data_IF_385753674845
#
_entry.id   IF_385753674845
#
_cell.length_a   1.000
_cell.length_b   1.000
_cell.length_c   1.000
_cell.angle_alpha   90.00
_cell.angle_beta   90.00
_cell.angle_gamma   90.00
#
_symmetry.space_group_name_H-M   'P 1'
#
loop_
_entity.id
_entity.type
_entity.pdbx_description
1 polymer ?
#
# COMPACT_ATOMS: atom_id res chain seq x y z
N UNK A 1 -10.00 -53.77 54.26
CA UNK A 1 -8.54 -53.05 53.98
C UNK A 1 -9.12 -53.37 52.19
N UNK A 2 -9.29 -52.26 51.36
CA UNK A 2 -9.32 -52.03 50.20
C UNK A 2 -9.33 -50.46 49.58
N UNK A 3 -8.01 -50.17 48.75
CA UNK A 3 -7.41 -48.74 48.45
C UNK A 3 -8.17 -48.08 47.64
N UNK A 4 -8.60 -47.01 47.35
CA UNK A 4 -8.99 -45.80 46.48
C UNK A 4 -8.07 -45.60 46.15
N UNK A 5 -8.11 -46.07 44.23
CA UNK A 5 -7.19 -45.57 43.01
C UNK A 5 -8.11 -44.64 42.36
N UNK A 6 -6.90 -43.73 42.38
CA UNK A 6 -7.17 -42.56 41.62
C UNK A 6 -7.69 -42.82 40.43
N UNK A 7 -8.30 -42.07 39.72
CA UNK A 7 -9.08 -42.06 38.46
C UNK A 7 -9.88 -40.47 38.21
N UNK A 8 -9.83 -39.73 39.27
CA UNK A 8 -10.22 -38.40 39.25
C UNK A 8 -8.99 -37.39 39.08
N UNK A 9 -7.96 -37.63 39.16
CA UNK A 9 -6.58 -37.24 38.92
C UNK A 9 -6.21 -37.28 37.38
N UNK A 10 -5.97 -37.85 36.42
CA UNK A 10 -6.00 -37.82 35.21
C UNK A 10 -6.40 -37.56 33.99
N UNK A 11 -8.09 -37.12 34.57
CA UNK A 11 -9.26 -36.17 33.84
C UNK A 11 -8.73 -34.77 33.55
N UNK A 12 -8.29 -33.99 34.74
CA UNK A 12 -8.11 -32.64 35.11
C UNK A 12 -6.50 -32.45 34.51
N UNK A 13 -6.02 -33.45 34.49
CA UNK A 13 -4.60 -33.36 33.75
C UNK A 13 -4.81 -32.36 32.16
N UNK A 14 -5.25 -33.68 31.66
CA UNK A 14 -6.00 -33.45 30.42
C UNK A 14 -6.46 -31.88 29.57
N UNK A 15 -7.36 -31.28 30.36
CA UNK A 15 -7.72 -30.09 29.97
C UNK A 15 -7.59 -28.88 30.10
N UNK A 16 -6.07 -28.80 30.69
CA UNK A 16 -5.38 -27.66 31.24
C UNK A 16 -4.27 -27.39 29.88
N UNK A 17 -3.97 -28.66 28.92
CA UNK A 17 -2.98 -28.97 27.93
C UNK A 17 -3.46 -27.94 26.45
N UNK A 18 -4.83 -28.60 26.25
CA UNK A 18 -5.99 -28.44 25.42
C UNK A 18 -6.15 -26.93 25.38
N UNK A 19 -6.26 -26.40 26.51
CA UNK A 19 -6.66 -24.90 26.15
C UNK A 19 -5.34 -23.77 25.56
N UNK A 20 -4.10 -24.21 25.87
CA UNK A 20 -2.94 -23.15 25.17
C UNK A 20 -2.74 -23.55 23.90
N UNK A 21 -3.17 -24.35 23.07
CA UNK A 21 -2.83 -24.67 22.15
C UNK A 21 -3.82 -23.88 20.93
N UNK A 22 -4.91 -23.00 21.42
CA UNK A 22 -5.76 -22.57 20.51
C UNK A 22 -5.24 -20.65 20.21
N UNK A 23 -3.83 -20.30 21.07
CA UNK A 23 -3.33 -19.07 20.70
C UNK A 23 -2.37 -19.38 19.46
N UNK A 24 -2.34 -20.29 18.73
CA UNK A 24 -1.34 -19.45 17.33
C UNK A 24 -2.45 -18.62 16.48
N UNK A 25 -1.81 -17.21 16.09
CA UNK A 25 -2.06 -16.39 15.20
C UNK A 25 -1.88 -16.93 14.05
N UNK A 26 -2.90 -17.85 13.35
CA UNK A 26 -2.69 -17.64 11.90
C UNK A 26 -2.23 -16.34 11.31
N UNK A 27 -1.13 -16.08 10.97
CA UNK A 27 -0.60 -15.26 10.56
C UNK A 27 -0.76 -16.05 8.92
N UNK A 28 -2.15 -16.16 8.40
CA UNK A 28 -2.15 -16.24 6.89
C UNK A 28 -1.38 -15.15 6.45
N UNK A 29 0.04 -15.58 6.41
CA UNK A 29 0.50 -14.35 5.40
C UNK A 29 0.12 -15.11 3.91
N UNK A 30 -0.84 -14.53 3.46
CA UNK A 30 -1.54 -14.87 2.06
C UNK A 30 -0.48 -13.91 1.25
N UNK A 31 0.46 -14.28 1.07
CA UNK A 31 1.59 -14.26 -0.23
C UNK A 31 0.73 -12.97 -0.81
N UNK A 32 1.04 -11.54 -0.78
CA UNK A 32 0.18 -10.98 -1.51
C UNK A 32 0.72 -10.54 -2.48
N UNK A 33 0.21 -10.92 -3.52
CA UNK A 33 0.71 -10.66 -4.95
C UNK A 33 1.76 -9.57 -5.28
N UNK A 34 2.58 -9.72 -5.67
CA UNK A 34 3.71 -8.45 -5.84
C UNK A 34 2.72 -7.41 -6.42
N UNK A 35 2.27 -6.51 -6.10
CA UNK A 35 1.96 -5.39 -7.04
C UNK A 35 3.28 -4.49 -7.83
N UNK A 36 2.87 -4.09 -8.83
CA UNK A 36 3.87 -3.46 -9.23
C UNK A 36 3.48 -2.08 -10.41
N UNK A 37 3.67 -1.34 -9.73
CA UNK A 37 3.51 0.25 -10.61
C UNK A 37 4.40 0.61 -11.62
N UNK A 38 4.21 0.42 -13.21
CA UNK A 38 5.31 1.21 -13.51
C UNK A 38 4.96 2.71 -14.95
N UNK A 39 5.91 3.98 -14.90
CA UNK A 39 4.77 4.92 -15.42
C UNK A 39 6.21 5.02 -17.02
N UNK A 40 4.91 5.96 -17.26
CA UNK A 40 5.09 6.37 -18.54
C UNK A 40 4.54 7.80 -18.56
N UNK A 41 5.80 8.67 -18.94
CA UNK A 41 6.97 8.33 -18.55
C UNK A 41 7.63 7.84 -17.70
N UNK A 42 8.75 7.15 -17.78
CA UNK A 42 9.49 6.20 -17.03
C UNK A 42 10.51 7.38 -16.01
N UNK A 43 10.65 8.89 -16.21
CA UNK A 43 11.04 9.90 -15.51
C UNK A 43 9.60 10.79 -15.79
N UNK A 44 8.93 10.78 -15.30
CA UNK A 44 7.91 11.87 -14.90
C UNK A 44 8.30 12.49 -14.01
N UNK A 45 7.61 13.98 -14.68
CA UNK A 45 8.05 15.32 -14.46
C UNK A 45 6.46 15.63 -13.10
N UNK A 46 7.21 16.42 -12.15
CA UNK A 46 6.57 17.54 -11.14
C UNK A 46 5.59 18.55 -12.21
N UNK A 47 4.43 18.97 -11.87
CA UNK A 47 3.28 19.71 -12.56
C UNK A 47 2.88 19.11 -14.43
N UNK A 48 3.57 17.50 -14.38
CA UNK A 48 3.02 17.33 -15.82
C UNK A 48 2.30 16.03 -15.55
N UNK A 49 1.00 15.98 -16.37
CA UNK A 49 0.51 14.69 -16.36
C UNK A 49 1.79 13.07 -16.67
N UNK A 50 1.42 12.29 -15.95
CA UNK A 50 2.08 11.17 -16.20
C UNK A 50 1.25 9.95 -16.67
N UNK A 51 1.47 8.83 -16.96
CA UNK A 51 0.56 6.95 -16.79
C UNK A 51 1.06 6.69 -15.99
N UNK A 52 0.01 5.60 -14.91
CA UNK A 52 0.57 4.85 -14.00
C UNK A 52 -0.10 3.23 -14.36
N UNK A 53 0.74 2.21 -14.76
CA UNK A 53 0.16 1.17 -15.19
C UNK A 53 0.71 0.23 -14.36
N UNK A 54 -0.46 -0.18 -13.82
CA UNK A 54 -0.63 -1.16 -12.20
C UNK A 54 -1.06 -2.78 -12.63
N UNK A 55 -0.17 -3.90 -12.33
CA UNK A 55 0.04 -5.43 -12.32
C UNK A 55 -0.19 -5.43 -10.96
N UNK A 56 -0.68 -6.80 -11.11
CA UNK A 56 -0.55 -7.72 -9.67
C UNK A 56 -1.60 -7.40 -8.75
N UNK A 57 -2.45 -6.19 -9.07
CA UNK A 57 -3.91 -6.30 -8.36
C UNK A 57 -5.36 -6.18 -9.44
N UNK A 58 -6.40 -6.90 -8.58
CA UNK A 58 -7.52 -6.76 -9.71
C UNK A 58 -8.41 -5.01 -9.43
N UNK A 59 -9.67 -5.34 -9.94
CA UNK A 59 -10.32 -4.08 -10.39
C UNK A 59 -10.84 -3.71 -8.54
N UNK A 60 -11.28 -2.08 -8.63
CA UNK A 60 -12.22 -1.75 -7.39
C UNK A 60 -10.76 -1.28 -6.33
N UNK A 61 -9.70 -1.97 -6.62
CA UNK A 61 -8.21 -1.59 -5.72
C UNK A 61 -7.69 0.65 -5.74
N UNK A 62 -7.72 1.08 -4.84
CA UNK A 62 -7.36 2.05 -4.98
C UNK A 62 -5.48 2.20 -4.84
N UNK A 63 -5.52 3.76 -5.80
CA UNK A 63 -4.11 3.82 -5.91
C UNK A 63 -3.88 5.24 -5.97
N UNK A 64 -2.73 5.88 -5.18
CA UNK A 64 -2.45 7.29 -4.99
C UNK A 64 -0.79 7.40 -4.36
N UNK A 65 -0.30 8.93 -4.35
CA UNK A 65 0.66 8.95 -3.97
C UNK A 65 0.40 9.80 -3.15
N UNK A 66 1.67 9.20 -1.84
CA UNK A 66 1.90 9.58 -0.28
C UNK A 66 3.20 10.56 -0.35
N UNK A 67 3.18 11.53 0.87
CA UNK A 67 4.65 11.71 1.20
C UNK A 67 4.88 10.77 1.93
N UNK A 68 4.63 9.88 2.50
CA UNK A 68 4.63 9.18 3.97
C UNK A 68 4.77 7.65 3.06
N UNK A 69 5.00 6.91 3.71
CA UNK A 69 5.52 5.20 3.32
C UNK A 69 4.24 4.47 4.11
N UNK A 70 3.56 5.03 4.94
CA UNK A 70 3.19 4.44 5.41
C UNK A 70 1.42 4.18 5.62
N UNK A 71 1.57 5.40 4.17
CA UNK A 71 0.46 5.50 3.05
C UNK A 71 -1.41 6.40 4.32
N UNK A 72 -0.73 6.80 5.32
CA UNK A 72 -1.82 7.78 5.90
C UNK A 72 -2.01 8.45 4.94
N UNK A 73 -3.71 8.66 5.03
CA UNK A 73 -4.14 9.37 3.77
C UNK A 73 -4.43 10.53 3.88
N UNK A 74 -3.88 11.20 4.83
CA UNK A 74 -3.40 12.62 5.45
C UNK A 74 -2.63 12.87 4.46
N UNK A 75 -1.50 12.16 4.15
CA UNK A 75 -0.27 12.67 3.17
C UNK A 75 -0.58 12.39 1.77
N UNK A 76 -1.27 11.78 1.21
CA UNK A 76 -1.86 12.08 -0.19
C UNK A 76 -1.59 13.80 -0.60
N UNK A 77 -0.90 12.75 -2.12
CA UNK A 77 -0.81 14.41 -2.94
C UNK A 77 -0.77 14.28 -4.42
N UNK A 78 -1.92 13.43 -4.48
CA UNK A 78 -2.44 12.82 -5.89
C UNK A 78 -4.37 12.58 -5.19
N UNK A 79 -5.08 12.99 -6.38
CA UNK A 79 -6.55 12.38 -6.33
C UNK A 79 -5.99 10.88 -6.50
N UNK A 80 -7.20 9.95 -5.95
CA UNK A 80 -7.18 8.33 -5.31
C UNK A 80 -7.85 7.75 -6.53
N UNK A 81 -6.98 7.30 -7.80
CA UNK A 81 -7.72 6.67 -8.61
C UNK A 81 -8.08 5.15 -7.95
N UNK A 82 -9.20 4.86 -9.07
CA UNK A 82 -9.73 3.51 -8.50
C UNK A 82 -9.82 2.85 -10.04
N UNK A 83 -9.16 1.16 -9.63
CA UNK A 83 -8.30 0.49 -11.04
C UNK A 83 -10.06 -0.24 -11.73
N UNK A 84 -10.11 -0.01 -13.08
CA UNK A 84 -10.95 -0.55 -13.48
C UNK A 84 -12.58 0.74 -13.00
N UNK A 85 -12.80 1.42 -12.91
CA UNK A 85 -13.43 2.42 -12.79
C UNK A 85 -13.26 3.52 -13.83
N UNK A 86 -13.94 3.81 -14.38
CA UNK A 86 -13.99 5.31 -15.74
C UNK A 86 -14.57 6.26 -15.36
N UNK A 87 -13.35 7.22 -14.29
CA UNK A 87 -14.31 8.23 -14.24
C UNK A 87 -13.33 9.46 -14.78
N UNK A 88 -13.86 10.62 -15.06
CA UNK A 88 -13.54 11.30 -15.76
C UNK A 88 -12.09 12.04 -15.27
N UNK A 89 -11.39 12.26 -16.01
CA UNK A 89 -9.61 12.15 -15.43
C UNK A 89 -8.91 11.04 -14.31
N UNK A 90 -9.68 9.65 -14.05
CA UNK A 90 -9.09 8.53 -13.27
C UNK A 90 -9.64 7.60 -13.52
N UNK A 91 -8.64 6.80 -13.93
CA UNK A 91 -8.47 5.28 -14.68
C UNK A 91 -9.58 4.72 -15.61
N UNK A 92 -8.33 4.43 -16.70
CA UNK A 92 -8.81 3.83 -17.72
C UNK A 92 -9.19 2.16 -17.61
N UNK A 93 -10.20 1.75 -18.38
CA UNK A 93 -10.21 0.43 -18.01
C UNK A 93 -9.62 -1.04 -18.07
N UNK A 94 -8.23 -0.48 -18.24
CA UNK A 94 -7.04 -1.39 -18.22
C UNK A 94 -5.98 -1.62 -16.93
N UNK A 95 -6.36 -0.44 -15.76
CA UNK A 95 -5.36 -0.39 -14.95
C UNK A 95 -4.39 0.70 -14.92
N UNK A 96 -4.54 1.40 -15.77
CA UNK A 96 -3.96 2.47 -16.43
C UNK A 96 -4.19 4.00 -15.65
N UNK A 97 -3.63 4.42 -14.48
CA UNK A 97 -4.08 5.32 -13.96
C UNK A 97 -3.19 6.91 -14.40
N UNK A 98 -3.54 8.27 -14.31
CA UNK A 98 -3.29 9.41 -14.89
C UNK A 98 -3.24 10.26 -13.68
N UNK A 99 -1.79 10.52 -13.45
CA UNK A 99 -1.51 11.54 -12.24
C UNK A 99 -0.89 13.11 -12.29
N UNK A 100 -0.76 13.28 -12.01
CA UNK A 100 -0.07 15.09 -11.76
C UNK A 100 -0.16 14.57 -10.21
N UNK A 101 1.61 15.13 -10.01
CA UNK A 101 1.94 15.35 -8.58
C UNK A 101 2.87 16.94 -8.97
N UNK A 102 1.75 17.82 -7.93
CA UNK A 102 2.12 19.47 -8.46
C UNK A 102 3.18 19.85 -7.49
N UNK A 103 3.84 20.77 -8.01
CA UNK A 103 4.88 21.67 -6.84
C UNK A 103 4.54 21.96 -5.50
N UNK A 104 3.16 22.81 -5.59
CA UNK A 104 2.37 22.74 -4.47
C UNK A 104 2.35 22.01 -3.21
N UNK A 105 1.58 20.64 -4.09
CA UNK A 105 1.89 19.32 -2.99
C UNK A 105 2.80 19.09 -2.22
N UNK A 106 4.16 19.26 -3.04
CA UNK A 106 5.42 18.73 -2.22
C UNK A 106 5.87 20.19 -1.61
N UNK A 107 5.33 21.27 -1.87
CA UNK A 107 5.60 22.24 -1.15
C UNK A 107 7.28 22.91 -1.79
N UNK A 108 7.63 22.31 -3.07
CA UNK A 108 8.94 22.30 -3.85
C UNK A 108 8.93 24.19 -4.10
N UNK A 109 9.35 24.62 -4.03
CA UNK A 109 10.21 26.11 -4.87
C UNK A 109 10.27 25.96 -5.95
N UNK A 110 9.64 26.35 -7.63
CA UNK A 110 10.53 25.85 -8.48
C UNK A 110 11.28 27.10 -8.96
N UNK A 111 11.25 28.13 -8.07
CA UNK A 111 12.15 29.49 -8.65
C UNK A 111 13.27 29.42 -8.15
N UNK A 112 13.63 27.98 -7.05
CA UNK A 112 15.02 28.11 -6.56
C UNK A 112 16.31 27.72 -7.52
N UNK A 113 17.18 27.41 -7.37
CA UNK A 113 18.47 27.40 -8.71
C UNK A 113 18.55 25.62 -8.42
N UNK A 114 18.24 25.12 -6.95
CA UNK A 114 18.03 23.71 -7.13
C UNK A 114 17.10 23.53 -6.56
N UNK A 115 16.13 23.15 -6.98
CA UNK A 115 14.66 22.74 -6.41
C UNK A 115 15.09 21.37 -5.57
N UNK A 116 14.80 20.89 -4.71
CA UNK A 116 15.01 19.59 -4.02
C UNK A 116 13.38 19.19 -3.91
N UNK A 117 13.15 18.02 -5.25
CA UNK A 117 11.74 17.62 -4.77
C UNK A 117 11.98 16.02 -4.37
N UNK A 118 11.08 16.30 -3.17
CA UNK A 118 10.99 14.89 -2.11
C UNK A 118 10.28 13.79 -2.82
N UNK A 119 11.09 12.50 -2.63
CA UNK A 119 10.28 11.40 -3.01
C UNK A 119 9.05 10.34 -2.10
N UNK A 120 8.31 10.34 -3.55
CA UNK A 120 6.55 9.98 -2.96
C UNK A 120 6.63 8.17 -2.93
N UNK A 121 5.36 8.14 -2.26
CA UNK A 121 5.47 7.18 -2.22
C UNK A 121 3.77 6.29 -2.69
N UNK A 122 3.90 5.19 -3.88
CA UNK A 122 2.59 4.63 -4.13
C UNK A 122 1.78 3.17 -2.82
N UNK A 123 1.21 4.09 -2.56
CA UNK A 123 0.04 3.48 -1.71
C UNK A 123 -1.24 3.17 -2.45
N UNK A 124 -1.78 1.74 -1.74
CA UNK A 124 -2.95 1.10 -2.69
C UNK A 124 -3.67 0.80 -1.48
N UNK A 125 -5.02 0.42 -1.87
CA UNK A 125 -6.21 -0.42 -0.80
C UNK A 125 -6.13 -2.06 -0.72
N UNK A 126 -4.87 -2.15 -2.06
CA UNK A 126 -4.50 -3.92 -1.52
C UNK A 126 -3.29 -3.69 -1.03
N UNK A 127 -2.54 -3.11 -0.28
CA UNK A 127 -1.39 -2.85 1.05
C UNK A 127 -1.77 -1.97 1.74
N UNK A 128 -2.38 -2.10 2.52
CA UNK A 128 -3.24 -1.08 3.40
C UNK A 128 -1.84 -1.04 4.60
N UNK A 129 -1.51 0.27 4.77
CA UNK A 129 -0.47 0.66 5.90
C UNK A 129 0.97 1.16 5.73
N UNK A 130 1.13 0.53 3.83
CA UNK A 130 2.61 0.22 3.43
C UNK A 130 2.64 0.59 2.24
N UNK A 131 3.80 1.26 1.67
CA UNK A 131 4.14 1.94 0.42
C UNK A 131 4.56 0.54 -0.69
N UNK A 132 4.01 0.55 -2.07
CA UNK A 132 4.46 -0.88 -2.82
C UNK A 132 5.67 -0.48 -3.94
N UNK A 133 5.84 1.23 -3.51
CA UNK A 133 7.09 1.59 -4.53
C UNK A 133 7.68 3.13 -3.96
N UNK A 134 8.45 4.00 -4.89
CA UNK A 134 9.24 4.87 -4.65
C UNK A 134 8.87 5.27 -5.67
N UNK A 135 8.35 6.93 -5.80
CA UNK A 135 8.07 7.22 -7.38
C UNK A 135 9.41 8.83 -7.21
N UNK A 136 10.03 8.86 -8.02
CA UNK A 136 10.97 9.98 -8.14
C UNK A 136 10.57 10.92 -9.17
N UNK A 137 10.24 12.36 -9.05
CA UNK A 137 10.02 13.15 -9.62
C UNK A 137 11.08 14.07 -9.84
N UNK A 138 11.14 14.07 -11.23
CA UNK A 138 12.21 15.44 -11.91
C UNK A 138 11.34 16.76 -12.22
N UNK A 139 12.32 17.61 -12.62
CA UNK A 139 11.67 18.80 -12.79
C UNK A 139 12.36 19.47 -14.44
N UNK A 140 12.27 19.96 -14.93
CA UNK A 140 12.88 21.08 -16.25
C UNK A 140 12.94 22.36 -15.40
N UNK A 141 14.41 22.28 -15.41
CA UNK A 141 15.06 24.13 -15.10
C UNK A 141 14.96 24.82 -16.37
N UNK A 142 14.08 25.49 -16.60
CA UNK A 142 14.43 26.41 -17.77
C UNK A 142 14.78 28.13 -17.53
#
# INVERSE_FOLDING_TARGET
MRKPTSLCALVRAASVALALALLVPAASGAAAAAMTVTTTPLLPLLDVPFHADVTGIGRGHSLFLSRRSDCSGASGVTSVCTLGSVVEGGSFVNGTCVFTVTSEALGVDLTSPRPTVPAVHWCSSAHPGASVGTLLLHVVIT
#
